data_IF_594805550810
#
_entry.id   IF_594805550810
#
_cell.length_a   1.000
_cell.length_b   1.000
_cell.length_c   1.000
_cell.angle_alpha   90.00
_cell.angle_beta   90.00
_cell.angle_gamma   90.00
#
_symmetry.space_group_name_H-M   'P 1'
#
loop_
_entity.id
_entity.type
_entity.pdbx_description
1 polymer ?
#
# COMPACT_ATOMS: atom_id res chain seq x y z
N UNK A 1 -1.24 -24.63 3.94
CA UNK A 1 -1.71 -23.23 4.29
C UNK A 1 -0.28 -22.67 3.17
N UNK A 2 -1.10 -22.21 1.89
CA UNK A 2 -0.15 -21.43 0.73
C UNK A 2 0.12 -20.16 1.17
N UNK A 3 1.41 -20.02 1.78
CA UNK A 3 1.88 -18.30 2.02
C UNK A 3 1.67 -17.89 0.36
N UNK A 4 0.55 -17.35 -0.16
CA UNK A 4 0.44 -16.38 -1.34
C UNK A 4 0.48 -14.78 -0.61
N UNK A 5 1.28 -14.01 -0.24
CA UNK A 5 1.79 -13.57 -1.20
C UNK A 5 3.57 -12.67 -1.11
N UNK A 6 4.15 -13.47 -2.11
CA UNK A 6 5.89 -12.85 -2.24
C UNK A 6 5.63 -11.61 -2.70
N UNK A 7 4.68 -10.77 -2.57
CA UNK A 7 4.69 -9.20 -2.72
C UNK A 7 4.93 -8.47 -1.51
N UNK A 8 4.00 -9.77 0.14
CA UNK A 8 4.65 -9.16 1.55
C UNK A 8 6.20 -9.41 1.64
N UNK A 9 6.50 -10.30 1.59
CA UNK A 9 7.95 -10.43 1.44
C UNK A 9 9.16 -9.14 0.90
N UNK A 10 8.55 -8.81 -0.36
CA UNK A 10 9.16 -7.74 -1.04
C UNK A 10 8.93 -6.60 -0.06
N UNK A 11 7.67 -6.22 0.47
CA UNK A 11 7.07 -4.70 0.97
C UNK A 11 7.85 -4.72 2.13
N UNK A 12 8.56 -5.94 2.70
CA UNK A 12 9.20 -6.24 4.17
C UNK A 12 10.87 -5.41 3.76
N UNK A 13 11.31 -5.39 2.61
CA UNK A 13 12.27 -5.37 2.41
C UNK A 13 12.13 -3.59 1.74
N UNK A 14 11.42 -3.53 1.36
CA UNK A 14 10.71 -1.58 1.10
C UNK A 14 11.12 -1.47 2.21
N UNK A 15 9.74 -1.52 3.13
CA UNK A 15 9.57 -0.80 4.26
C UNK A 15 11.22 -0.34 5.14
N UNK A 16 11.68 -1.72 5.43
CA UNK A 16 12.93 -1.42 6.14
C UNK A 16 14.45 -0.60 5.36
N UNK A 17 13.77 -0.83 4.06
CA UNK A 17 14.71 0.14 3.43
C UNK A 17 14.22 2.11 3.33
N UNK A 18 13.02 2.09 3.53
CA UNK A 18 12.73 3.11 3.52
C UNK A 18 12.62 3.80 5.01
N UNK A 19 12.09 2.89 5.68
CA UNK A 19 12.71 3.37 7.27
C UNK A 19 13.88 3.81 7.88
N UNK A 20 15.32 3.57 7.20
CA UNK A 20 16.51 3.90 7.49
C UNK A 20 16.79 4.99 6.76
N UNK A 21 15.93 6.10 6.17
CA UNK A 21 16.39 7.32 5.15
C UNK A 21 15.28 7.86 6.18
N UNK A 22 14.60 7.67 6.92
CA UNK A 22 13.27 8.76 7.42
C UNK A 22 14.10 9.06 8.72
N UNK A 23 14.17 10.04 9.39
CA UNK A 23 14.27 11.19 10.74
C UNK A 23 13.60 10.00 11.82
N UNK A 24 14.78 9.43 12.75
CA UNK A 24 13.92 9.00 14.03
C UNK A 24 13.12 9.77 14.78
N UNK A 25 12.47 8.89 15.00
CA UNK A 25 10.74 9.39 15.79
C UNK A 25 9.88 9.89 15.42
N UNK A 26 9.69 10.39 13.90
CA UNK A 26 8.74 10.67 13.26
C UNK A 26 7.29 10.09 13.44
N UNK A 27 6.53 10.74 13.13
CA UNK A 27 5.01 9.71 12.85
C UNK A 27 4.89 9.96 11.70
N UNK A 28 4.50 8.71 11.16
CA UNK A 28 4.60 8.81 9.58
C UNK A 28 2.98 8.14 9.10
N UNK A 29 2.53 8.89 8.53
CA UNK A 29 1.28 7.93 7.53
C UNK A 29 2.01 7.39 6.21
N UNK A 30 1.40 6.53 5.43
CA UNK A 30 1.88 5.79 4.40
C UNK A 30 0.60 5.52 3.48
N UNK A 31 1.63 5.70 1.90
CA UNK A 31 0.65 6.10 0.78
C UNK A 31 0.89 4.26 0.22
N UNK A 32 0.03 3.80 -0.08
CA UNK A 32 0.41 2.32 -1.30
C UNK A 32 -0.05 2.65 -2.66
N UNK A 33 0.26 2.15 -3.41
CA UNK A 33 0.31 2.42 -5.17
C UNK A 33 -0.78 1.58 -6.31
N UNK A 34 -0.67 0.60 -4.73
CA UNK A 34 -1.08 -1.06 -5.40
C UNK A 34 -1.94 -1.60 -4.51
N UNK A 35 -3.44 -1.56 -4.91
CA UNK A 35 -4.14 -2.76 -3.51
C UNK A 35 -3.76 -4.36 -3.45
N UNK A 36 -2.46 -4.66 -4.21
CA UNK A 36 -2.23 -6.21 -4.23
C UNK A 36 -0.97 -6.12 -3.11
N UNK A 37 -1.04 -7.20 -2.01
CA UNK A 37 0.15 -7.75 -1.10
C UNK A 37 0.82 -6.49 -0.49
N UNK A 38 0.99 -5.59 -0.68
CA UNK A 38 2.07 -4.69 -0.25
C UNK A 38 1.29 -3.67 0.37
N UNK A 39 -0.16 -3.33 0.66
CA UNK A 39 -0.85 -2.65 2.00
C UNK A 39 -0.60 -3.82 3.17
N UNK A 40 -0.72 -5.05 3.13
CA UNK A 40 -0.77 -5.81 4.22
C UNK A 40 1.05 -5.81 4.74
N UNK A 41 1.98 -6.27 3.58
CA UNK A 41 3.20 -5.26 4.51
C UNK A 41 3.53 -4.71 5.55
N UNK A 42 3.12 -3.02 4.99
CA UNK A 42 2.46 -1.97 5.45
C UNK A 42 1.96 -2.05 6.66
N UNK A 43 1.03 -2.82 7.07
CA UNK A 43 -0.20 -2.89 7.76
C UNK A 43 0.82 -3.76 9.35
N UNK A 44 1.09 -4.58 9.05
CA UNK A 44 2.13 -5.75 9.78
C UNK A 44 3.31 -5.00 10.22
N UNK A 45 4.41 -4.08 9.69
CA UNK A 45 5.58 -3.60 10.02
C UNK A 45 5.47 -1.83 10.00
N UNK A 46 4.42 -1.63 10.42
CA UNK A 46 4.38 0.19 10.78
C UNK A 46 2.96 0.28 11.37
N UNK A 47 3.08 0.81 12.20
CA UNK A 47 1.25 1.77 12.78
C UNK A 47 0.70 1.89 11.44
N UNK A 48 0.61 2.50 10.58
CA UNK A 48 -0.05 2.45 9.32
C UNK A 48 -0.86 1.70 8.96
N UNK A 49 -2.31 1.75 9.44
CA UNK A 49 -3.62 1.27 8.86
C UNK A 49 -4.36 1.52 8.31
N UNK A 50 -5.54 0.74 7.13
CA UNK A 50 -6.82 1.42 6.68
C UNK A 50 -7.41 1.92 7.79
N UNK A 51 -7.75 0.86 8.95
CA UNK A 51 -8.49 1.24 9.99
C UNK A 51 -8.26 2.40 10.95
N UNK A 52 -7.01 2.68 10.90
CA UNK A 52 -6.92 4.22 12.16
C UNK A 52 -6.33 5.50 10.90
N UNK A 53 -6.81 4.98 9.87
CA UNK A 53 -6.61 6.41 8.49
C UNK A 53 -5.40 6.75 7.71
N UNK A 54 -4.31 5.84 8.81
CA UNK A 54 -3.08 6.45 8.33
C UNK A 54 -2.34 5.91 7.10
N UNK A 55 -2.81 4.58 6.94
CA UNK A 55 -2.45 4.51 5.33
C UNK A 55 -3.76 4.56 4.36
N UNK A 56 -3.10 4.52 3.02
CA UNK A 56 -4.00 5.06 2.32
C UNK A 56 -3.59 4.68 0.97
N UNK A 57 -4.67 3.64 0.11
CA UNK A 57 -3.92 3.09 -1.11
C UNK A 57 -4.84 3.85 -2.13
N UNK A 58 -3.43 4.02 -3.00
CA UNK A 58 -4.01 4.91 -4.26
C UNK A 58 -3.43 4.16 -5.50
N UNK A 59 -4.99 3.15 -5.89
CA UNK A 59 -4.30 2.44 -6.95
C UNK A 59 -4.33 3.01 -8.24
N UNK A 60 -2.88 3.05 -8.29
CA UNK A 60 -2.06 3.53 -9.78
C UNK A 60 -1.66 2.15 -10.48
N UNK A 61 -2.03 1.21 -9.75
CA UNK A 61 -0.94 -0.15 -10.50
C UNK A 61 0.15 0.00 -10.23
N UNK A 62 1.06 0.98 -9.52
CA UNK A 62 2.56 0.59 -9.30
C UNK A 62 3.03 -0.41 -8.09
N UNK A 63 3.94 -1.10 -8.08
CA UNK A 63 4.90 -1.36 -6.82
C UNK A 63 5.28 -0.99 -6.11
N UNK A 64 4.96 -0.04 -5.50
CA UNK A 64 5.48 1.31 -4.33
C UNK A 64 4.81 2.03 -3.51
N UNK A 65 5.78 2.21 -2.22
CA UNK A 65 4.88 2.68 -0.98
C UNK A 65 5.93 3.83 -0.97
N UNK A 66 5.02 4.57 0.09
CA UNK A 66 5.74 6.14 0.35
C UNK A 66 5.64 6.24 2.13
N UNK A 67 6.47 6.63 2.46
CA UNK A 67 6.08 6.77 4.10
C UNK A 67 6.50 8.03 4.28
N UNK A 68 5.77 9.09 5.29
CA UNK A 68 5.85 10.60 4.81
C UNK A 68 5.61 11.20 6.15
N UNK A 69 5.67 12.24 6.70
CA UNK A 69 5.66 12.99 7.69
C UNK A 69 4.07 13.55 7.72
N UNK A 70 3.76 13.57 9.00
CA UNK A 70 2.11 14.09 9.31
C UNK A 70 2.26 15.36 8.78
N UNK A 71 3.24 16.17 9.43
CA UNK A 71 2.93 17.60 9.95
C UNK A 71 3.70 18.36 8.58
N UNK A 72 4.36 17.97 7.62
CA UNK A 72 5.13 18.71 7.12
C UNK A 72 4.92 18.13 4.93
N UNK A 73 4.53 16.86 4.97
CA UNK A 73 4.41 15.74 4.14
C UNK A 73 5.46 15.23 3.42
N UNK A 74 6.49 15.56 3.64
CA UNK A 74 8.01 15.11 3.27
C UNK A 74 8.03 13.42 4.05
N UNK A 75 8.44 12.94 2.73
CA UNK A 75 8.57 11.42 2.70
C UNK A 75 9.50 10.94 1.41
N UNK A 76 9.47 9.28 1.98
CA UNK A 76 10.53 8.75 0.79
C UNK A 76 9.64 7.79 0.50
N UNK A 77 9.26 7.57 -0.94
CA UNK A 77 8.85 6.42 -1.91
C UNK A 77 10.33 5.13 -2.32
N UNK A 78 9.70 4.35 -2.32
CA UNK A 78 10.25 2.81 -2.48
C UNK A 78 9.65 2.56 -3.25
N UNK A 79 10.18 1.53 -4.56
CA UNK A 79 9.66 1.23 -5.93
C UNK A 79 10.34 0.37 -6.11
N UNK A 80 9.87 -0.79 -7.07
CA UNK A 80 10.74 -2.10 -7.12
C UNK A 80 11.33 -1.40 -8.72
N UNK A 81 13.07 -1.29 -8.92
CA UNK A 81 13.63 -0.72 -9.62
C UNK A 81 13.72 -1.94 -10.90
N UNK A 82 13.49 -1.75 -12.10
CA UNK A 82 13.10 -2.54 -13.39
C UNK A 82 14.77 -2.89 -13.67
N UNK A 83 15.44 -1.49 -13.89
CA UNK A 83 16.92 -1.71 -14.25
C UNK A 83 17.77 -2.66 -13.68
N UNK A 84 17.21 -2.33 -12.12
CA UNK A 84 18.06 -3.39 -10.99
C UNK A 84 17.65 -4.88 -10.95
N UNK A 85 16.41 -5.04 -11.49
CA UNK A 85 16.08 -6.37 -10.93
C UNK A 85 16.01 -6.83 -12.47
N UNK A 86 16.78 -6.65 -13.42
CA UNK A 86 17.31 -7.35 -14.92
C UNK A 86 18.60 -8.28 -14.56
N UNK A 87 19.04 -8.22 -13.30
CA UNK A 87 19.90 -9.38 -12.67
C UNK A 87 19.61 -10.60 -12.25
N UNK A 88 17.91 -10.25 -11.86
CA UNK A 88 17.13 -11.55 -11.15
C UNK A 88 16.05 -12.19 -11.41
N UNK A 89 16.67 -13.06 -12.42
CA UNK A 89 15.49 -13.76 -13.21
C UNK A 89 14.39 -14.07 -13.13
N UNK A 90 14.05 -14.60 -11.76
CA UNK A 90 12.65 -15.23 -11.43
C UNK A 90 12.47 -14.04 -10.54
N UNK A 91 12.61 -12.57 -10.13
CA UNK A 91 12.03 -11.96 -9.69
C UNK A 91 11.31 -11.08 -11.31
N UNK A 92 12.23 -11.02 -12.17
CA UNK A 92 12.08 -10.12 -13.14
C UNK A 92 10.81 -11.31 -13.93
N UNK A 93 11.07 -12.44 -13.89
CA UNK A 93 9.47 -13.21 -14.19
C UNK A 93 8.62 -13.11 -13.46
N UNK A 94 8.81 -13.16 -12.05
CA UNK A 94 7.37 -13.49 -11.52
C UNK A 94 6.96 -11.83 -11.78
N UNK A 95 7.75 -10.63 -11.43
CA UNK A 95 7.03 -9.20 -11.66
C UNK A 95 6.05 -9.34 -13.04
N UNK A 96 7.14 -9.06 -14.25
CA UNK A 96 6.47 -8.97 -15.44
C UNK A 96 5.61 -10.08 -15.72
N UNK A 97 5.20 -10.78 -15.07
CA UNK A 97 4.04 -12.18 -15.21
C UNK A 97 4.51 -12.64 -16.74
N UNK A 98 5.90 -13.42 -16.51
CA UNK A 98 6.69 -13.36 -18.25
C UNK A 98 6.18 -15.42 -18.27
N UNK A 99 6.27 -15.60 -16.96
CA UNK A 99 5.70 -17.38 -16.57
C UNK A 99 4.81 -17.61 -16.14
N UNK A 100 3.43 -18.85 -16.53
CA UNK A 100 2.48 -18.74 -15.68
C UNK A 100 3.01 -19.13 -14.57
N UNK A 101 1.72 -19.26 -13.41
CA UNK A 101 2.17 -19.96 -12.08
C UNK A 101 2.62 -21.17 -11.97
N UNK A 102 2.04 -22.00 -12.71
CA UNK A 102 2.84 -23.49 -12.71
C UNK A 102 4.43 -23.47 -13.20
N UNK A 103 4.72 -22.64 -13.83
CA UNK A 103 6.43 -22.74 -14.59
C UNK A 103 7.12 -21.56 -13.81
N UNK A 104 6.78 -21.40 -12.95
CA UNK A 104 7.03 -20.45 -11.04
C UNK A 104 7.82 -21.58 -10.35
N UNK A 105 9.21 -21.26 -10.07
CA UNK A 105 10.19 -21.74 -9.46
C UNK A 105 9.61 -21.44 -8.11
N UNK A 106 8.65 -21.08 -7.08
CA UNK A 106 8.54 -20.57 -5.86
C UNK A 106 9.85 -20.65 -5.18
N UNK A 107 10.46 -21.82 -4.49
CA UNK A 107 11.49 -21.94 -3.88
C UNK A 107 13.45 -20.87 -4.39
N UNK A 108 13.29 -20.90 -5.88
CA UNK A 108 14.35 -19.93 -6.66
C UNK A 108 13.66 -18.37 -6.21
N UNK A 109 12.56 -18.18 -6.42
CA UNK A 109 12.26 -16.96 -6.25
C UNK A 109 12.25 -16.22 -4.91
N UNK A 110 11.89 -17.10 -3.77
CA UNK A 110 12.16 -16.60 -2.56
C UNK A 110 13.59 -16.72 -2.65
N UNK A 111 14.26 -17.54 -3.05
CA UNK A 111 15.97 -17.04 -2.73
C UNK A 111 16.55 -15.99 -3.61
N UNK A 112 15.96 -15.60 -4.96
CA UNK A 112 16.12 -14.38 -5.27
C UNK A 112 15.85 -13.07 -5.01
N UNK A 113 14.43 -12.84 -3.85
CA UNK A 113 14.48 -12.00 -3.35
C UNK A 113 14.89 -11.60 -1.86
N UNK A 114 15.00 -12.84 -1.37
CA UNK A 114 16.34 -12.58 -0.18
C UNK A 114 17.77 -12.21 -0.16
N UNK A 115 17.97 -12.85 -1.18
CA UNK A 115 19.02 -12.49 -1.82
C UNK A 115 19.84 -11.19 -2.80
N UNK A 116 18.64 -10.55 -3.51
CA UNK A 116 18.81 -8.94 -3.96
C UNK A 116 18.42 -8.10 -3.20
N UNK A 117 17.68 -8.27 -1.93
CA UNK A 117 16.97 -7.74 -0.55
C UNK A 117 16.81 -6.04 -0.94
N UNK A 118 17.38 -5.41 -0.28
CA UNK A 118 17.44 -3.66 -0.99
C UNK A 118 17.99 -3.42 -2.52
N UNK A 119 19.13 -4.07 -2.93
CA UNK A 119 19.34 -4.19 -4.07
C UNK A 119 18.70 -3.32 -5.38
N UNK A 120 17.47 -4.18 -4.86
CA UNK A 120 16.85 -4.19 -6.05
C UNK A 120 15.55 -3.12 -5.96
N UNK A 121 15.33 -2.26 -5.18
CA UNK A 121 14.57 -1.13 -4.26
C UNK A 121 15.55 -0.14 -5.00
N UNK A 122 14.35 0.97 -5.06
CA UNK A 122 15.06 2.67 -5.62
C UNK A 122 13.63 3.23 -4.49
N UNK A 123 14.61 4.47 -4.13
CA UNK A 123 14.47 5.46 -3.24
C UNK A 123 14.25 6.80 -4.27
N UNK A 124 12.59 7.41 -3.64
CA UNK A 124 12.87 8.82 -4.09
C UNK A 124 12.54 10.18 -3.18
N UNK A 125 12.75 10.55 -2.70
CA UNK A 125 12.28 12.20 -1.40
C UNK A 125 11.28 12.46 -2.53
N UNK A 126 10.20 12.85 -1.51
CA UNK A 126 9.02 13.08 -2.10
C UNK A 126 8.50 14.15 -0.62
N UNK A 127 7.29 14.79 -1.33
CA UNK A 127 6.43 15.57 -0.59
C UNK A 127 5.25 15.28 -1.20
N UNK A 128 4.31 15.04 -0.54
CA UNK A 128 2.69 14.48 -0.37
C UNK A 128 1.85 15.31 -0.51
N UNK A 129 1.25 15.59 -1.59
CA UNK A 129 0.17 16.97 -2.14
C UNK A 129 -0.69 16.99 -0.44
N UNK A 130 -1.00 17.80 -0.16
CA UNK A 130 -1.82 18.03 1.10
C UNK A 130 -3.57 17.45 1.14
N UNK A 131 -4.43 17.33 -0.13
CA UNK A 131 -5.35 17.30 -0.60
C UNK A 131 -5.77 15.90 -0.17
N UNK A 132 -3.99 14.62 -0.43
CA UNK A 132 -3.52 13.35 -0.67
C UNK A 132 -3.61 12.79 1.26
N UNK A 133 -3.04 13.88 1.41
CA UNK A 133 -2.56 13.69 2.88
C UNK A 133 -4.10 13.24 3.82
N UNK A 134 -4.61 14.82 3.66
CA UNK A 134 -5.96 15.12 4.32
C UNK A 134 -6.68 13.88 4.68
N UNK A 135 -7.29 14.06 6.02
CA UNK A 135 -8.52 12.69 6.97
C UNK A 135 -9.78 13.23 5.99
N UNK A 136 -10.40 12.48 5.76
CA UNK A 136 -11.81 12.73 5.61
C UNK A 136 -12.45 13.00 7.21
N UNK A 137 -12.78 13.62 7.43
CA UNK A 137 -14.04 14.05 8.95
C UNK A 137 -15.35 13.47 8.78
N UNK A 138 -15.85 12.68 9.43
CA UNK A 138 -17.39 11.90 9.30
C UNK A 138 -17.89 12.86 9.45
N UNK A 139 -17.75 14.44 9.59
CA UNK A 139 -18.86 14.97 9.65
C UNK A 139 -20.39 14.90 10.62
N UNK A 140 -21.54 15.54 10.77
CA UNK A 140 -22.66 14.97 11.53
C UNK A 140 -23.42 13.75 11.43
N UNK A 141 -23.85 12.69 12.40
CA UNK A 141 -24.14 11.22 11.72
C UNK A 141 -25.74 11.49 11.69
N UNK A 142 -26.35 11.09 10.90
CA UNK A 142 -28.03 10.94 10.47
C UNK A 142 -28.19 9.41 10.54
N UNK A 143 -29.64 9.94 10.59
CA UNK A 143 -30.71 8.19 9.89
C UNK A 143 -30.65 8.31 8.79
N UNK A 144 -30.78 7.17 7.79
CA UNK A 144 -30.84 7.10 6.66
C UNK A 144 -32.64 6.71 6.58
N UNK A 145 -33.37 7.44 5.95
CA UNK A 145 -34.83 7.42 5.92
C UNK A 145 -35.22 6.01 5.12
N UNK A 146 -34.29 5.41 4.31
CA UNK A 146 -34.84 3.95 3.56
C UNK A 146 -34.54 3.22 4.46
N UNK A 147 -33.21 2.58 4.98
CA UNK A 147 -32.80 1.33 5.50
C UNK A 147 -32.58 1.44 7.20
N UNK A 148 -32.99 3.00 8.01
CA UNK A 148 -33.42 3.08 9.56
C UNK A 148 -31.68 2.70 9.91
N UNK A 149 -30.58 3.04 9.07
CA UNK A 149 -28.93 3.05 9.53
C UNK A 149 -28.60 4.18 9.62
N UNK A 150 -27.76 4.67 10.71
CA UNK A 150 -26.66 5.41 11.00
C UNK A 150 -25.73 5.65 10.07
N UNK A 151 -25.38 6.78 9.47
CA UNK A 151 -24.50 6.91 8.63
C UNK A 151 -24.39 8.49 8.44
N UNK A 152 -22.50 9.04 8.16
CA UNK A 152 -22.56 10.55 7.76
C UNK A 152 -23.20 11.07 7.09
N UNK A 153 -23.58 12.29 7.76
CA UNK A 153 -24.62 13.47 7.15
C UNK A 153 -24.36 14.01 5.81
N UNK A 154 -22.73 13.78 6.06
CA UNK A 154 -22.35 14.95 4.25
C UNK A 154 -22.56 14.30 3.41
N UNK A 155 -22.77 12.18 3.36
CA UNK A 155 -23.15 11.84 2.03
C UNK A 155 -24.20 11.76 1.84
N UNK A 156 -25.51 12.70 2.37
CA UNK A 156 -26.40 12.95 1.50
C UNK A 156 -27.77 12.72 2.60
N UNK A 157 -28.75 12.62 2.01
CA UNK A 157 -29.94 12.71 2.76
C UNK A 157 -30.27 10.97 3.20
N UNK A 158 -29.70 10.19 2.00
CA UNK A 158 -29.82 8.83 2.39
C UNK A 158 -28.21 8.32 2.55
N UNK A 159 -28.46 7.09 2.59
CA UNK A 159 -26.64 6.64 3.25
C UNK A 159 -26.46 6.02 1.32
N UNK A 160 -25.00 6.16 1.67
CA UNK A 160 -24.82 5.72 -0.23
C UNK A 160 -24.94 4.59 -0.27
N UNK A 161 -25.47 3.19 0.49
CA UNK A 161 -25.61 1.93 0.02
C UNK A 161 -26.93 2.31 -0.43
N UNK A 162 -28.20 2.75 0.49
CA UNK A 162 -29.13 3.31 -0.31
C UNK A 162 -29.22 4.20 -1.87
N UNK A 163 -28.53 5.28 -1.99
CA UNK A 163 -28.16 5.63 -3.39
C UNK A 163 -27.73 4.94 -4.61
N UNK A 164 -27.39 3.46 -4.40
CA UNK A 164 -27.08 2.32 -4.91
C UNK A 164 -25.60 2.03 -5.24
N UNK A 165 -25.08 2.37 -4.34
CA UNK A 165 -23.57 2.03 -3.50
C UNK A 165 -23.18 0.65 -2.68
N UNK A 166 -24.69 -0.15 -2.66
CA UNK A 166 -24.51 -1.21 -2.11
C UNK A 166 -23.75 -2.67 -2.73
N UNK A 167 -23.04 -3.28 -2.43
CA UNK A 167 -22.08 -4.30 -2.99
C UNK A 167 -22.95 -5.85 -2.98
N UNK A 168 -24.37 -5.36 -2.96
CA UNK A 168 -25.16 -6.82 -2.69
C UNK A 168 -26.94 -6.37 -3.18
N UNK A 169 -26.76 -7.57 -4.14
CA UNK A 169 -28.16 -7.78 -4.79
C UNK A 169 -29.77 -8.23 -4.11
#
# INVERSE_FOLDING_TARGET
>A
MVLKPLGILMGGFMINTVIKHLPSGILCDAICETGKCLPDAIQLLTPCTIGNGWMKIINVGRFALTLYDKDNYEGVRAFLDMEKVETWPEIKAWYLKLKSKKEQEKGKLIQEIKDAGDLIISLQKVRVQPHIAKRKHKGSIAICSRCHEAYPADDGAICLSCQGETPYV
#
